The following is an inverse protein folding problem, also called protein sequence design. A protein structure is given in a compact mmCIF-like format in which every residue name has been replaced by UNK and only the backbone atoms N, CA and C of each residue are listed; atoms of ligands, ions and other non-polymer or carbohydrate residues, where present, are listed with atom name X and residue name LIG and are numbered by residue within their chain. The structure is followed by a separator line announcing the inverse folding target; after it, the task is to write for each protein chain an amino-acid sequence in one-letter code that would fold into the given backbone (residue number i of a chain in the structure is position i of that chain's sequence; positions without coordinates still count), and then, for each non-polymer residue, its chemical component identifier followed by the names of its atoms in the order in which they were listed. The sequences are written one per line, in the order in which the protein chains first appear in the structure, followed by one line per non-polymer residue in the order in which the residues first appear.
data_IF_894449750816
#
_entry.id   IF_894449750816
#
_cell.length_a   1.000
_cell.length_b   1.000
_cell.length_c   1.000
_cell.angle_alpha   90.00
_cell.angle_beta   90.00
_cell.angle_gamma   90.00
#
_symmetry.space_group_name_H-M   'P 1'
#
loop_
_entity.id
_entity.type
_entity.pdbx_description
1 polymer ?
#
# COMPACT_ATOMS: atom_id res chain seq x y z
N UNK A 1 -8.74 -13.79 6.64
CA UNK A 1 -8.66 -13.51 5.53
C UNK A 1 -9.63 -12.31 5.49
N UNK A 2 -8.91 -11.33 4.62
CA UNK A 2 -9.45 -10.17 4.12
C UNK A 2 -10.31 -10.00 3.25
N UNK A 3 -11.41 -10.04 3.17
CA UNK A 3 -12.23 -10.40 1.54
C UNK A 3 -12.49 -9.35 0.51
N UNK A 4 -12.21 -8.11 1.20
CA UNK A 4 -12.49 -6.41 0.06
C UNK A 4 -11.44 -5.85 1.12
N UNK A 5 -10.46 -5.03 0.44
CA UNK A 5 -9.63 -3.90 1.09
C UNK A 5 -9.40 -3.00 -0.17
N UNK A 6 -9.14 -1.92 0.00
CA UNK A 6 -8.91 -0.43 -0.55
C UNK A 6 -7.76 -0.23 -0.08
N UNK A 7 -6.49 -0.50 -1.28
CA UNK A 7 -5.18 0.37 -1.16
C UNK A 7 -5.26 2.14 -1.71
N UNK A 8 -5.41 2.85 -1.51
CA UNK A 8 -4.89 4.47 -1.57
C UNK A 8 -3.56 4.99 -1.38
N UNK A 9 -3.37 5.65 -2.64
CA UNK A 9 -1.65 6.09 -3.10
C UNK A 9 -2.26 7.27 -3.15
N UNK A 10 -1.06 8.17 -2.23
CA UNK A 10 -1.43 9.60 -2.43
C UNK A 10 -0.43 10.18 -2.25
N UNK A 11 -0.19 11.34 -2.43
CA UNK A 11 1.18 12.38 -2.83
C UNK A 11 1.90 11.99 -1.32
N UNK A 12 3.67 12.42 -1.45
CA UNK A 12 4.34 12.11 -0.74
C UNK A 12 4.55 10.79 -0.22
N UNK A 13 4.16 9.93 -0.75
CA UNK A 13 4.43 8.39 -0.55
C UNK A 13 3.81 7.87 0.47
N UNK A 14 2.15 8.33 0.87
CA UNK A 14 1.08 7.84 1.56
C UNK A 14 0.82 6.92 1.17
N UNK A 15 0.26 5.73 1.77
CA UNK A 15 -0.22 4.37 1.45
C UNK A 15 -1.44 4.29 2.43
N UNK A 16 -2.54 3.94 2.40
CA UNK A 16 -3.72 3.73 3.14
C UNK A 16 -3.86 2.37 3.01
N UNK A 17 -4.56 1.60 4.12
CA UNK A 17 -5.26 0.31 3.60
C UNK A 17 -6.45 0.36 4.53
N UNK A 18 -7.91 -0.14 3.92
CA UNK A 18 -8.70 -0.35 4.87
C UNK A 18 -9.36 -1.32 4.36
N UNK A 19 -10.04 -2.08 5.82
CA UNK A 19 -11.00 -3.38 5.27
C UNK A 19 -11.80 -3.09 6.44
N UNK A 20 -13.29 -3.43 6.04
CA UNK A 20 -14.38 -3.48 7.11
C UNK A 20 -14.33 -2.13 7.84
N UNK A 21 -14.03 -2.40 9.11
CA UNK A 21 -13.73 -0.76 10.23
C UNK A 21 -12.46 -0.73 10.83
N UNK A 22 -11.43 -1.62 10.00
CA UNK A 22 -10.11 -1.17 10.36
C UNK A 22 -8.95 -0.28 9.01
N UNK A 23 -8.13 0.22 9.74
CA UNK A 23 -7.34 1.11 9.13
C UNK A 23 -6.11 1.46 9.46
N UNK A 24 -5.35 1.10 8.39
CA UNK A 24 -3.37 1.22 8.02
C UNK A 24 -2.76 2.32 7.11
N UNK A 25 -2.02 3.27 8.33
CA UNK A 25 -1.50 3.72 7.02
C UNK A 25 0.09 2.82 6.94
N UNK A 26 0.78 3.35 5.64
CA UNK A 26 2.32 2.79 5.28
C UNK A 26 3.13 4.49 4.77
N UNK A 27 4.28 4.24 4.56
CA UNK A 27 5.03 5.30 3.99
C UNK A 27 6.25 4.85 3.11
N UNK A 28 6.30 5.26 1.85
CA UNK A 28 6.98 4.70 0.67
C UNK A 28 6.66 3.34 0.01
N UNK A 29 7.36 3.21 -1.05
CA UNK A 29 7.34 1.65 -1.62
C UNK A 29 8.67 1.69 -1.80
N UNK A 30 8.96 0.19 -0.99
CA UNK A 30 10.32 -0.30 -1.33
C UNK A 30 10.61 -1.15 -2.51
N UNK A 31 11.55 -0.89 -3.62
CA UNK A 31 11.77 -1.79 -4.47
C UNK A 31 12.80 -3.16 -4.22
N UNK A 32 12.56 -4.13 -4.35
CA UNK A 32 13.75 -5.15 -4.43
C UNK A 32 13.79 -6.09 -5.39
N UNK A 33 14.16 -7.39 -4.93
CA UNK A 33 14.45 -8.77 -6.24
C UNK A 33 14.48 -9.72 -5.18
N UNK A 34 13.92 -10.94 -5.81
CA UNK A 34 13.83 -12.17 -5.28
C UNK A 34 15.34 -12.73 -5.75
N UNK A 35 16.15 -13.93 -5.07
CA UNK A 35 16.54 -14.60 -5.29
C UNK A 35 16.98 -14.99 -6.82
N UNK A 36 16.07 -15.17 -7.68
CA UNK A 36 16.23 -15.32 -8.57
C UNK A 36 16.24 -14.03 -9.77
N UNK A 37 16.57 -12.83 -9.81
CA UNK A 37 16.48 -11.40 -9.91
C UNK A 37 14.97 -10.81 -10.31
N UNK A 38 14.11 -11.66 -9.95
CA UNK A 38 12.57 -10.84 -9.89
C UNK A 38 12.35 -9.85 -9.44
N UNK A 39 11.90 -8.72 -9.88
CA UNK A 39 11.87 -7.56 -9.04
C UNK A 39 10.10 -7.62 -8.86
N UNK A 40 10.23 -6.71 -7.75
CA UNK A 40 9.19 -6.27 -6.61
C UNK A 40 9.12 -5.30 -6.15
N UNK A 41 7.79 -4.78 -5.82
CA UNK A 41 7.55 -4.06 -4.74
C UNK A 41 6.73 -3.87 -3.72
N UNK A 42 7.22 -3.49 -2.17
CA UNK A 42 7.05 -3.89 -0.87
C UNK A 42 6.11 -2.27 -0.43
N UNK A 43 5.10 -2.36 0.34
CA UNK A 43 4.71 -1.56 1.11
C UNK A 43 4.23 -2.29 2.04
N UNK A 44 4.88 -1.02 3.29
CA UNK A 44 4.84 -2.39 4.75
C UNK A 44 4.30 -1.32 5.41
N UNK A 45 2.75 -1.86 5.62
CA UNK A 45 2.12 -1.59 6.66
C UNK A 45 2.73 -0.91 8.47
N UNK A 46 2.29 -0.36 9.23
CA UNK A 46 2.79 -0.24 10.41
C UNK A 46 2.42 -0.95 11.70
N UNK A 47 1.15 -2.27 11.09
CA UNK A 47 0.92 -3.60 12.01
C UNK A 47 2.15 -4.63 11.76
N UNK A 48 2.84 -3.94 10.36
CA UNK A 48 3.85 -5.72 10.61
C UNK A 48 3.76 -6.21 8.66
N UNK A 49 2.46 -5.80 8.34
CA UNK A 49 1.78 -6.14 7.22
C UNK A 49 2.49 -5.88 6.52
N UNK A 50 2.69 -6.92 4.83
CA UNK A 50 3.40 -6.64 3.59
C UNK A 50 2.41 -6.45 2.29
N UNK A 51 1.96 -5.62 1.86
CA UNK A 51 1.33 -5.33 0.53
C UNK A 51 2.39 -5.51 -0.72
N UNK A 52 2.85 -6.72 -1.44
CA UNK A 52 3.90 -7.23 -2.44
C UNK A 52 3.36 -6.87 -3.45
N UNK A 53 3.86 -6.65 -4.83
CA UNK A 53 3.72 -6.20 -6.14
C UNK A 53 4.56 -6.78 -6.95
N UNK A 54 4.62 -7.78 -7.85
CA UNK A 54 5.05 -8.08 -9.04
C UNK A 54 4.96 -7.54 -10.21
N UNK A 55 5.50 -6.74 -10.68
CA UNK A 55 5.38 -6.02 -12.20
C UNK A 55 5.16 -6.69 -13.24
N UNK A 56 5.96 -7.46 -13.12
CA UNK A 56 6.57 -8.78 -14.48
C UNK A 56 5.05 -9.47 -14.51
N UNK A 57 4.08 -9.72 -13.64
CA UNK A 57 3.05 -10.40 -13.57
C UNK A 57 1.91 -9.76 -13.26
N UNK A 58 2.11 -8.48 -12.49
CA UNK A 58 0.71 -7.59 -12.74
C UNK A 58 0.11 -8.25 -11.46
N UNK A 59 0.72 -8.95 -10.15
CA UNK A 59 0.48 -9.62 -9.19
C UNK A 59 0.10 -8.98 -7.76
N UNK A 60 -0.46 -9.04 -7.20
CA UNK A 60 -0.58 -8.94 -5.78
C UNK A 60 -0.42 -9.76 -4.80
N UNK A 61 0.58 -9.90 -3.35
CA UNK A 61 0.40 -10.71 -2.78
C UNK A 61 0.31 -10.11 -1.33
N UNK A 62 -0.24 -10.25 -0.43
CA UNK A 62 -0.55 -9.92 1.25
C UNK A 62 -0.24 -11.24 2.04
N UNK A 63 1.00 -10.54 2.63
CA UNK A 63 1.56 -10.93 3.86
C UNK A 63 1.01 -10.40 5.27
N UNK A 64 0.57 -11.30 5.90
CA UNK A 64 0.22 -10.83 7.15
C UNK A 64 1.21 -10.70 8.24
N UNK A 65 1.48 -9.89 8.88
CA UNK A 65 2.39 -10.41 10.66
C UNK A 65 1.94 -11.60 10.88
N UNK A 66 3.32 -12.18 11.02
CA UNK A 66 3.27 -13.40 12.17
C UNK A 66 2.66 -14.60 11.25
N UNK A 67 2.35 -14.81 10.38
CA UNK A 67 1.91 -15.70 9.23
C UNK A 67 2.63 -15.75 7.57
N UNK A 68 3.24 -16.96 7.78
CA UNK A 68 4.49 -17.41 6.78
C UNK A 68 3.54 -17.60 5.54
N UNK A 69 2.29 -17.79 5.11
CA UNK A 69 1.58 -17.87 4.02
C UNK A 69 0.85 -16.82 3.50
N UNK A 70 1.04 -16.51 2.38
CA UNK A 70 0.96 -14.97 1.76
C UNK A 70 -0.72 -15.36 0.63
N UNK A 71 -1.39 -14.52 0.83
CA UNK A 71 -2.64 -14.12 0.05
C UNK A 71 -2.41 -13.74 -1.35
N UNK A 72 -3.16 -14.22 -1.98
CA UNK A 72 -2.78 -14.26 -3.68
C UNK A 72 -4.03 -13.20 -3.70
N UNK A 73 -3.72 -11.76 -4.36
CA UNK A 73 -4.68 -10.56 -4.43
C UNK A 73 -5.11 -10.63 -5.94
N UNK A 74 -6.16 -10.04 -5.96
CA UNK A 74 -6.78 -9.44 -7.75
C UNK A 74 -7.29 -8.15 -7.53
N UNK A 75 -7.04 -7.36 -8.55
CA UNK A 75 -7.60 -5.86 -7.98
C UNK A 75 -8.86 -6.08 -8.81
N UNK A 76 -10.07 -5.92 -8.33
CA UNK A 76 -11.79 -5.91 -8.28
C UNK A 76 -12.44 -4.72 -9.17
N UNK A 77 -11.64 -3.49 -8.59
CA UNK A 77 -11.46 -1.90 -9.31
C UNK A 77 -11.01 -0.71 -9.35
N UNK A 78 -10.50 0.00 -10.04
CA UNK A 78 -9.56 1.25 -9.69
C UNK A 78 -10.70 2.95 -9.14
N UNK A 79 -9.67 3.46 -8.48
CA UNK A 79 -10.87 5.03 -8.64
C UNK A 79 -9.65 5.84 -8.30
N UNK A 80 -10.28 7.12 -9.05
CA UNK A 80 -9.11 8.16 -8.62
C UNK A 80 -10.05 9.42 -7.47
N UNK A 81 -9.18 9.51 -6.19
CA UNK A 81 -10.13 10.33 -5.34
C UNK A 81 -9.66 11.95 -6.12
N UNK A 82 -11.25 12.57 -5.70
CA UNK A 82 -11.22 13.80 -5.88
C UNK A 82 -10.49 14.81 -4.73
N UNK A 83 -9.20 15.11 -5.35
CA UNK A 83 -8.23 15.77 -4.17
C UNK A 83 -8.63 17.62 -4.32
N UNK A 84 -8.81 17.63 -2.92
CA UNK A 84 -9.52 19.20 -2.82
C UNK A 84 -8.20 19.82 -2.50
N UNK A 85 -7.46 20.52 -2.99
CA UNK A 85 -6.20 21.34 -2.64
C UNK A 85 -6.33 22.56 -1.39
N UNK A 86 -5.79 21.71 -0.25
CA UNK A 86 -6.05 22.96 0.48
C UNK A 86 -4.96 24.14 0.96
N UNK A 87 -5.15 25.08 1.72
CA UNK A 87 -4.46 26.28 1.16
C UNK A 87 -2.73 26.37 2.35
N UNK A 88 -1.59 26.45 1.53
CA UNK A 88 -0.73 26.03 2.52
C UNK A 88 -0.50 26.87 3.78
N UNK A 89 -0.73 26.22 4.54
CA UNK A 89 0.05 26.69 5.88
C UNK A 89 0.97 27.95 6.09
N UNK A 90 0.83 29.09 5.97
CA UNK A 90 2.51 30.07 5.72
C UNK A 90 2.42 30.69 7.65
N UNK A 91 3.27 30.01 7.81
CA UNK A 91 3.50 30.69 9.38
C UNK A 91 4.09 32.18 9.54
N UNK A 92 3.62 32.81 10.43
CA UNK A 92 3.20 34.13 10.80
C UNK A 92 5.34 34.39 11.10
N UNK A 93 5.37 35.42 10.43
CA UNK A 93 6.65 36.40 10.71
C UNK A 93 6.46 36.66 12.58
N UNK A 94 7.28 35.99 12.86
CA UNK A 94 7.86 36.15 14.31
C UNK A 94 8.08 37.82 14.83
#
# INVERSE_FOLDING_TARGET
MRENMVISRFAYSLTTMKWDEHFQVASGVRQNKTQNDVPFRVTRFQNGDDLVFFPGKQTYFMFYSGNPEPDRCVVLSTSTYEITQLPRYEKPDA
#
